data_IF_991281604455
#
_entry.id   IF_991281604455
#
_cell.length_a   1.000
_cell.length_b   1.000
_cell.length_c   1.000
_cell.angle_alpha   90.00
_cell.angle_beta   90.00
_cell.angle_gamma   90.00
#
_symmetry.space_group_name_H-M   'P 1'
#
loop_
_entity.id
_entity.type
_entity.pdbx_description
1 polymer ?
#
# COMPACT_ATOMS: atom_id res chain seq x y z
N UNK A 1 22.81 -18.16 -26.76
CA UNK A 1 21.98 -17.58 -25.87
C UNK A 1 21.53 -18.39 -24.69
N UNK A 2 21.58 -17.92 -23.67
CA UNK A 2 20.18 -18.55 -22.40
C UNK A 2 19.24 -18.10 -22.15
N UNK A 3 18.44 -19.06 -22.85
CA UNK A 3 17.14 -18.77 -22.08
C UNK A 3 16.75 -19.44 -21.02
N UNK A 4 16.27 -18.87 -19.79
CA UNK A 4 16.03 -19.69 -18.49
C UNK A 4 15.05 -20.37 -18.66
N UNK A 5 15.12 -21.95 -18.86
CA UNK A 5 14.41 -22.95 -19.08
C UNK A 5 13.36 -23.13 -17.85
N UNK A 6 13.45 -22.56 -16.61
CA UNK A 6 12.52 -22.52 -15.79
C UNK A 6 12.26 -21.28 -14.87
N UNK A 7 11.03 -20.65 -14.27
CA UNK A 7 10.95 -19.95 -13.19
C UNK A 7 11.64 -20.01 -12.13
N UNK A 8 12.61 -19.44 -11.71
CA UNK A 8 12.91 -19.45 -10.48
C UNK A 8 12.23 -18.66 -9.14
N UNK A 9 11.62 -19.23 -8.03
CA UNK A 9 11.36 -18.33 -7.02
C UNK A 9 12.45 -17.51 -6.29
N UNK A 10 11.86 -16.34 -5.73
CA UNK A 10 12.84 -15.29 -5.57
C UNK A 10 13.22 -15.36 -4.23
N UNK A 11 12.61 -16.72 -3.54
CA UNK A 11 13.37 -16.66 -2.36
C UNK A 11 14.57 -17.34 -2.70
N UNK A 12 14.66 -18.38 -3.83
CA UNK A 12 15.91 -19.18 -3.98
C UNK A 12 17.08 -18.64 -5.08
N UNK A 13 16.23 -17.30 -5.37
CA UNK A 13 16.65 -16.15 -6.12
C UNK A 13 17.99 -15.32 -5.54
N UNK A 14 17.37 -14.88 -4.20
CA UNK A 14 18.26 -14.25 -2.92
C UNK A 14 18.97 -15.24 -2.41
N UNK A 15 18.55 -16.55 -1.75
CA UNK A 15 19.94 -17.22 -1.28
C UNK A 15 20.73 -17.46 -1.95
N UNK A 16 20.70 -17.63 -3.56
CA UNK A 16 21.43 -17.82 -3.87
C UNK A 16 22.48 -16.95 -4.68
N UNK A 17 22.23 -15.25 -4.68
CA UNK A 17 22.75 -14.30 -4.25
C UNK A 17 23.71 -14.20 -3.52
N UNK A 18 22.98 -14.34 -2.24
CA UNK A 18 23.45 -14.67 -0.68
C UNK A 18 24.74 -15.38 -0.96
N UNK A 19 24.72 -16.74 -1.16
CA UNK A 19 25.70 -17.55 -1.06
C UNK A 19 27.15 -17.31 -2.10
N UNK A 20 26.57 -16.82 -3.07
CA UNK A 20 27.89 -16.08 -4.42
C UNK A 20 28.57 -14.86 -3.42
N UNK A 21 28.02 -14.18 -3.01
CA UNK A 21 28.91 -13.26 -2.16
C UNK A 21 29.48 -13.52 -1.25
N UNK A 22 28.87 -14.71 -0.25
CA UNK A 22 29.68 -14.97 0.82
C UNK A 22 31.07 -15.83 0.20
N UNK A 23 30.66 -16.46 -1.16
CA UNK A 23 31.68 -17.42 -1.82
C UNK A 23 33.30 -16.58 -2.21
N UNK A 24 32.61 -15.35 -2.78
CA UNK A 24 33.55 -14.55 -3.21
C UNK A 24 34.58 -13.30 -1.61
N UNK A 25 33.92 -13.43 -0.66
CA UNK A 25 34.33 -12.74 0.53
C UNK A 25 33.75 -11.55 0.42
N UNK A 26 32.96 -11.09 -0.23
CA UNK A 26 31.59 -9.55 -0.08
C UNK A 26 31.07 -9.98 1.02
N UNK A 27 30.90 -8.66 1.78
CA UNK A 27 29.85 -8.03 2.88
C UNK A 27 28.34 -8.13 2.47
N UNK A 28 27.17 -8.48 2.50
CA UNK A 28 26.30 -8.30 1.61
C UNK A 28 26.10 -6.62 2.52
N UNK A 29 25.80 -5.89 1.50
CA UNK A 29 24.78 -4.65 1.71
C UNK A 29 23.84 -5.06 2.53
N UNK A 30 22.65 -4.48 3.29
CA UNK A 30 21.40 -3.84 3.42
C UNK A 30 20.72 -4.10 2.33
N UNK A 31 19.96 -4.12 2.34
CA UNK A 31 18.70 -4.28 0.94
C UNK A 31 18.32 -2.86 0.77
N UNK A 32 18.46 -2.11 -0.72
CA UNK A 32 18.32 -0.59 -0.58
C UNK A 32 16.26 -0.59 -0.63
N UNK A 33 15.91 -0.65 1.27
CA UNK A 33 14.93 -0.50 1.41
C UNK A 33 13.95 0.55 0.84
N UNK A 34 14.58 1.77 0.45
CA UNK A 34 14.03 2.72 0.27
C UNK A 34 14.04 2.65 -1.36
N UNK A 35 14.71 2.72 -2.15
CA UNK A 35 14.28 2.06 -3.67
C UNK A 35 13.42 1.16 -3.68
N UNK A 36 13.33 0.65 -3.27
CA UNK A 36 12.02 -0.74 -3.58
C UNK A 36 10.97 -0.22 -2.58
N UNK A 37 10.65 0.60 -1.47
CA UNK A 37 9.46 0.94 -1.23
C UNK A 37 9.26 1.97 -2.12
N UNK A 38 9.76 2.99 -2.55
CA UNK A 38 9.33 3.95 -3.64
C UNK A 38 8.78 3.02 -4.54
N UNK A 39 9.33 2.14 -5.40
CA UNK A 39 8.42 1.66 -6.80
C UNK A 39 7.16 0.87 -6.06
N UNK A 40 7.27 0.30 -4.77
CA UNK A 40 5.63 -0.07 -4.34
C UNK A 40 4.71 1.07 -4.16
N UNK A 41 5.35 1.85 -3.42
CA UNK A 41 4.50 2.83 -3.50
C UNK A 41 4.22 3.09 -4.85
N UNK A 42 4.18 3.88 -6.07
CA UNK A 42 4.07 4.65 -7.20
C UNK A 42 3.30 3.37 -7.41
N UNK A 43 3.78 2.11 -7.94
CA UNK A 43 2.94 0.83 -8.73
C UNK A 43 1.77 0.75 -7.77
N UNK A 44 1.63 1.05 -6.62
CA UNK A 44 -0.22 1.62 -5.58
C UNK A 44 -0.47 2.76 -6.34
N UNK A 45 -0.10 3.43 -6.84
CA UNK A 45 -0.66 5.05 -7.07
C UNK A 45 -0.50 6.10 -6.16
N UNK A 46 0.32 5.64 -4.76
CA UNK A 46 -0.31 6.20 -3.49
C UNK A 46 0.83 7.45 -3.47
N UNK A 47 0.70 8.30 -2.23
CA UNK A 47 1.83 9.84 -2.31
C UNK A 47 2.64 9.17 -2.15
N UNK A 48 3.70 9.03 -2.54
CA UNK A 48 5.64 8.76 -1.93
C UNK A 48 6.01 10.22 -0.50
N UNK A 49 5.63 11.17 -1.31
CA UNK A 49 6.18 12.03 -0.36
C UNK A 49 5.47 11.97 1.26
N UNK A 50 4.35 11.30 1.24
CA UNK A 50 3.54 11.31 2.54
C UNK A 50 4.16 9.96 3.30
N UNK A 51 4.07 8.57 2.23
CA UNK A 51 4.41 7.20 2.70
C UNK A 51 5.41 7.28 2.88
N UNK A 52 6.23 7.59 2.07
CA UNK A 52 8.15 6.83 2.09
C UNK A 52 8.60 7.33 3.59
N UNK A 53 8.17 8.52 4.03
CA UNK A 53 9.13 8.72 5.61
C UNK A 53 7.94 8.33 6.91
N UNK A 54 7.07 7.28 6.48
CA UNK A 54 6.45 6.72 7.29
C UNK A 54 7.06 5.33 7.55
N UNK A 55 6.88 4.78 6.04
CA UNK A 55 7.46 3.40 5.92
C UNK A 55 8.95 3.32 6.37
N UNK A 56 9.81 4.79 6.22
CA UNK A 56 11.63 4.37 6.50
C UNK A 56 11.25 4.52 8.02
N UNK A 57 10.38 5.26 8.82
CA UNK A 57 10.45 5.01 10.33
C UNK A 57 9.82 3.92 11.03
N UNK A 58 9.09 3.03 10.05
CA UNK A 58 8.58 1.83 10.63
C UNK A 58 9.68 0.70 10.57
N UNK A 59 10.62 0.71 9.35
CA UNK A 59 11.59 -0.07 8.98
C UNK A 59 13.11 0.27 9.81
N UNK A 60 13.28 1.44 9.97
CA UNK A 60 14.36 1.33 11.26
C UNK A 60 13.71 1.06 12.80
N UNK A 61 12.83 1.63 13.17
CA UNK A 61 11.76 0.84 14.62
C UNK A 61 12.36 -0.85 14.64
N UNK A 62 11.54 -1.73 13.51
CA UNK A 62 12.01 -2.90 13.19
C UNK A 62 13.22 -3.59 13.11
N UNK A 63 13.81 -3.01 12.68
CA UNK A 63 14.92 -2.92 11.97
C UNK A 63 14.97 -4.83 11.49
N UNK A 64 14.32 -5.06 10.59
CA UNK A 64 14.31 -6.50 10.38
C UNK A 64 15.44 -7.14 10.00
N UNK A 65 15.75 -8.06 10.35
CA UNK A 65 17.03 -8.92 10.29
C UNK A 65 16.66 -9.73 8.88
N UNK A 66 15.64 -9.46 8.52
CA UNK A 66 15.14 -9.60 7.32
C UNK A 66 15.43 -9.25 6.25
N UNK A 67 15.88 -8.22 5.88
CA UNK A 67 16.10 -7.15 5.01
C UNK A 67 18.04 -6.92 4.14
N UNK A 68 18.18 -8.44 5.23
CA UNK A 68 19.77 -8.56 4.68
C UNK A 68 19.47 -9.82 3.85
N UNK A 69 20.57 -10.21 2.75
CA UNK A 69 20.56 -10.92 2.02
C UNK A 69 20.99 -12.03 3.09
N UNK A 70 20.44 -13.73 2.82
CA UNK A 70 20.27 -14.55 3.59
C UNK A 70 20.79 -15.90 2.43
N UNK A 71 21.45 -16.46 3.00
CA UNK A 71 21.70 -18.04 2.49
C UNK A 71 20.41 -18.64 2.76
N UNK A 72 19.59 -18.47 3.64
CA UNK A 72 18.52 -19.61 4.57
C UNK A 72 17.60 -19.48 3.32
N UNK A 73 17.24 -20.15 2.71
CA UNK A 73 16.26 -20.70 1.88
C UNK A 73 14.69 -21.23 2.26
N UNK A 74 14.69 -20.68 3.35
CA UNK A 74 13.45 -20.69 4.46
C UNK A 74 12.82 -19.79 4.80
N UNK A 75 13.85 -18.40 4.53
CA UNK A 75 13.66 -17.13 4.78
C UNK A 75 12.80 -16.62 4.21
N UNK A 76 11.45 -15.57 4.49
CA UNK A 76 10.75 -14.77 3.73
C UNK A 76 12.02 -13.67 2.93
N UNK A 77 11.34 -13.63 1.42
CA UNK A 77 12.18 -12.99 0.58
C UNK A 77 11.62 -11.69 0.62
N UNK A 78 12.99 -10.95 0.79
CA UNK A 78 13.09 -9.16 0.93
C UNK A 78 11.86 -8.49 0.39
N UNK A 79 11.61 -8.53 -0.89
CA UNK A 79 10.08 -7.67 -1.06
C UNK A 79 8.54 -7.98 -0.11
N UNK A 80 9.15 -9.33 0.40
CA UNK A 80 7.47 -9.23 0.82
C UNK A 80 7.48 -9.09 2.39
N UNK A 81 8.84 -8.87 2.96
CA UNK A 81 9.19 -7.91 4.24
C UNK A 81 9.06 -6.81 3.87
N UNK A 82 9.71 -5.76 2.17
CA UNK A 82 9.00 -4.45 2.24
C UNK A 82 7.64 -4.27 2.45
N UNK A 83 7.10 -4.99 1.54
CA UNK A 83 5.43 -4.95 1.54
C UNK A 83 4.44 -5.44 2.94
N UNK A 84 5.17 -5.98 3.68
CA UNK A 84 4.61 -5.81 4.74
C UNK A 84 4.61 -4.53 5.72
N UNK A 85 5.94 -3.99 5.21
CA UNK A 85 5.97 -2.69 6.04
C UNK A 85 5.01 -1.73 5.93
N UNK A 86 5.21 -1.31 4.05
CA UNK A 86 4.34 -0.56 3.60
C UNK A 86 2.42 -0.81 4.10
N UNK A 87 2.27 -2.29 3.48
CA UNK A 87 1.22 -2.75 4.37
C UNK A 87 0.77 -1.78 5.65
N UNK A 88 1.76 -2.05 7.03
CA UNK A 88 1.76 -1.30 8.20
C UNK A 88 1.57 0.47 8.28
N UNK A 89 2.46 0.84 7.31
CA UNK A 89 2.50 2.31 7.07
C UNK A 89 1.02 2.84 6.48
N UNK A 90 0.77 1.97 5.64
CA UNK A 90 -0.64 2.21 4.93
C UNK A 90 -1.88 2.76 6.16
N UNK A 91 -1.91 1.23 6.70
CA UNK A 91 -2.96 1.02 7.61
C UNK A 91 -3.28 2.32 9.00
N UNK A 92 -1.61 2.62 9.45
CA UNK A 92 -1.38 3.57 10.47
C UNK A 92 -1.81 4.77 9.77
N UNK A 93 -1.10 5.23 8.54
CA UNK A 93 -1.21 7.12 8.26
C UNK A 93 -2.99 7.12 7.69
N UNK A 94 -3.62 5.79 7.34
CA UNK A 94 -5.26 6.36 7.01
C UNK A 94 -5.90 5.39 7.72
N UNK A 95 -5.23 5.01 9.18
CA UNK A 95 -6.65 5.57 10.30
C UNK A 95 -7.61 4.29 9.66
N UNK A 96 -7.06 3.12 9.18
CA UNK A 96 -7.36 1.85 8.88
C UNK A 96 -7.26 0.33 10.09
N UNK A 97 -8.39 1.03 11.18
CA UNK A 97 -8.55 -0.07 12.15
C UNK A 97 -9.45 -1.01 11.93
N UNK A 98 -9.13 -1.69 12.56
CA UNK A 98 -10.42 -2.76 12.38
C UNK A 98 -11.18 -2.90 13.03
N UNK A 99 -11.86 -1.84 13.20
CA UNK A 99 -13.11 -1.35 13.43
C UNK A 99 -14.18 -0.32 12.65
N UNK A 100 -13.69 -0.24 11.39
CA UNK A 100 -13.49 0.64 10.39
C UNK A 100 -14.43 0.36 9.48
N UNK A 101 -15.37 1.72 8.23
CA UNK A 101 -15.76 1.45 7.34
C UNK A 101 -15.80 0.36 6.67
N UNK A 102 -14.51 -0.30 6.27
CA UNK A 102 -13.88 -1.48 5.68
C UNK A 102 -14.78 -2.55 5.99
N UNK A 103 -15.19 -2.93 7.09
CA UNK A 103 -15.38 -4.34 7.91
C UNK A 103 -17.45 -3.99 7.72
N UNK A 104 -17.99 -2.62 7.51
CA UNK A 104 -18.65 -2.29 7.29
C UNK A 104 -19.49 -2.26 5.51
N UNK A 105 -18.84 -2.38 5.22
CA UNK A 105 -18.46 -1.84 3.63
C UNK A 105 -18.76 -3.42 2.70
N UNK A 106 -17.88 -4.72 3.72
CA UNK A 106 -18.13 -6.24 3.13
C UNK A 106 -19.39 -6.94 3.29
N UNK A 107 -19.75 -6.17 4.70
CA UNK A 107 -21.43 -6.24 5.08
C UNK A 107 -22.27 -5.94 3.94
N UNK A 108 -22.88 -7.21 3.06
CA UNK A 108 -23.42 -6.45 1.76
C UNK A 108 -24.73 -5.65 2.41
N UNK A 109 -25.63 -5.15 1.48
CA UNK A 109 -26.92 -4.06 1.63
C UNK A 109 -27.67 -4.85 2.21
N UNK A 110 -27.65 -4.65 3.73
CA UNK A 110 -28.84 -5.13 4.38
C UNK A 110 -29.80 -4.39 3.68
N UNK A 111 -31.01 -5.60 3.27
CA UNK A 111 -32.43 -4.43 3.14
C UNK A 111 -33.12 -4.47 4.50
N UNK A 112 -33.07 -3.40 4.71
CA UNK A 112 -33.72 -2.92 5.97
C UNK A 112 -35.07 -2.64 4.81
N UNK A 113 -35.95 -3.15 5.00
CA UNK A 113 -37.40 -3.27 4.67
C UNK A 113 -38.02 -2.55 5.87
N UNK A 114 -38.46 -1.26 5.25
CA UNK A 114 -39.88 -0.92 6.15
C UNK A 114 -40.05 -0.76 7.40
N UNK A 115 -40.25 0.92 8.14
CA UNK A 115 -41.73 0.70 8.51
C UNK A 115 -41.35 2.44 8.84
N UNK A 116 -41.80 3.24 8.47
CA UNK A 116 -43.04 4.43 8.91
C UNK A 116 -42.65 5.69 9.71
N UNK A 117 -42.38 6.39 9.82
CA UNK A 117 -43.41 7.88 10.02
C UNK A 117 -43.12 8.56 11.31
N UNK A 118 -42.31 10.21 11.38
CA UNK A 118 -43.19 11.10 12.04
C UNK A 118 -43.02 11.58 13.07
N UNK A 119 -42.86 12.78 13.00
CA UNK A 119 -42.71 14.10 13.93
C UNK A 119 -41.65 14.52 14.41
N UNK A 120 -40.68 15.46 14.82
CA UNK A 120 -41.48 17.37 14.06
C UNK A 120 -40.77 18.38 14.77
N UNK A 121 -40.76 19.78 13.99
CA UNK A 121 -40.26 20.71 14.27
C UNK A 121 -38.60 20.87 14.31
N UNK A 122 -38.14 22.14 13.30
CA UNK A 122 -38.70 23.73 13.21
C UNK A 122 -37.53 24.31 13.61
N UNK A 123 -36.36 25.08 13.10
CA UNK A 123 -36.20 26.39 13.17
C UNK A 123 -35.25 27.11 12.14
N UNK A 124 -35.64 27.73 11.31
CA UNK A 124 -35.25 28.51 10.28
C UNK A 124 -33.85 30.03 10.81
N UNK A 125 -32.75 29.95 10.34
CA UNK A 125 -31.91 31.39 9.94
C UNK A 125 -31.07 31.06 9.35
N UNK A 126 -31.16 33.07 8.73
CA UNK A 126 -30.34 33.04 7.21
C UNK A 126 -28.88 33.50 6.76
N UNK A 127 -28.49 33.22 5.66
CA UNK A 127 -27.54 34.08 5.34
C UNK A 127 -26.14 34.96 5.68
N UNK A 128 -25.11 34.68 4.58
CA UNK A 128 -24.22 35.69 4.44
C UNK A 128 -22.62 35.42 3.32
N UNK A 129 -23.11 35.36 2.68
CA UNK A 129 -21.31 35.24 1.52
C UNK A 129 -21.13 36.49 1.42
N UNK A 130 -19.58 36.40 1.96
CA UNK A 130 -18.55 36.38 0.78
C UNK A 130 -16.88 36.77 0.64
N UNK A 131 -16.50 35.71 0.74
CA UNK A 131 -15.34 35.94 -0.37
C UNK A 131 -14.00 37.12 0.12
N UNK A 132 -12.74 37.21 0.50
CA UNK A 132 -11.23 37.06 -0.26
C UNK A 132 -10.52 36.21 -0.12
N UNK A 133 -10.09 34.96 -0.04
CA UNK A 133 -9.07 34.64 0.25
C UNK A 133 -8.20 33.63 -1.01
N UNK A 134 -8.06 33.83 -2.17
CA UNK A 134 -7.76 32.95 -3.63
C UNK A 134 -6.99 33.83 -3.93
N UNK A 135 -5.74 32.98 -3.41
CA UNK A 135 -4.51 33.40 -4.57
C UNK A 135 -3.12 32.40 -3.85
N UNK A 136 -3.25 31.17 -3.05
CA UNK A 136 -2.23 30.02 -3.29
C UNK A 136 -2.50 28.99 -3.00
N UNK A 137 -3.48 28.76 -2.75
CA UNK A 137 -4.22 27.10 -2.69
C UNK A 137 -4.38 26.51 -3.95
N UNK A 138 -3.54 26.61 -5.07
CA UNK A 138 -3.66 25.81 -6.40
C UNK A 138 -2.55 24.54 -6.56
N UNK A 139 -1.58 24.72 -5.34
CA UNK A 139 -0.54 23.71 -5.54
C UNK A 139 -0.10 23.01 -4.75
N UNK A 140 -1.29 22.36 -3.98
CA UNK A 140 -0.84 21.67 -2.98
C UNK A 140 -2.25 21.21 -2.73
N UNK A 141 -2.95 20.57 -3.83
CA UNK A 141 -3.74 19.39 -3.47
C UNK A 141 -3.22 18.16 -3.76
N UNK A 142 -2.22 17.73 -2.59
CA UNK A 142 -1.73 16.44 -2.77
C UNK A 142 -3.26 15.68 -1.69
N UNK A 143 -4.06 15.31 -2.76
CA UNK A 143 -5.09 14.38 -2.10
C UNK A 143 -4.81 13.91 -0.47
N UNK A 144 -5.30 13.99 0.47
CA UNK A 144 -5.66 13.86 1.61
C UNK A 144 -6.78 12.81 1.54
N UNK A 145 -6.67 11.91 0.98
CA UNK A 145 -7.01 10.70 0.62
C UNK A 145 -7.90 10.10 1.96
N UNK A 146 -9.13 9.81 2.04
CA UNK A 146 -9.70 9.27 2.93
C UNK A 146 -9.32 8.00 3.05
N UNK A 147 -9.60 6.82 4.09
CA UNK A 147 -9.64 5.57 4.10
C UNK A 147 -10.33 5.14 3.03
N UNK A 148 -11.59 5.67 2.60
CA UNK A 148 -12.68 4.93 1.98
C UNK A 148 -12.45 5.29 0.48
N UNK A 149 -11.67 6.24 0.10
CA UNK A 149 -10.81 6.83 -1.05
C UNK A 149 -9.80 6.06 -1.49
N UNK A 150 -9.14 5.69 -0.70
CA UNK A 150 -7.39 4.89 -0.58
C UNK A 150 -8.21 3.71 -1.14
N UNK A 151 -8.84 2.86 -0.26
CA UNK A 151 -8.92 1.60 -0.58
C UNK A 151 -9.86 1.11 -1.93
N UNK A 152 -10.73 2.41 -2.59
CA UNK A 152 -11.54 2.09 -3.68
C UNK A 152 -10.28 2.11 -4.90
N UNK A 153 -9.17 3.44 -5.12
CA UNK A 153 -8.39 3.36 -5.78
C UNK A 153 -7.16 1.60 -5.84
N UNK A 154 -7.34 1.58 -4.61
CA UNK A 154 -6.31 0.10 -4.35
C UNK A 154 -6.95 -1.06 -4.74
N UNK A 155 -8.45 -1.26 -4.67
CA UNK A 155 -9.47 -1.88 -5.45
C UNK A 155 -9.05 -2.03 -6.95
N UNK A 156 -9.52 -0.75 -7.20
CA UNK A 156 -9.43 -0.59 -8.74
C UNK A 156 -8.03 -1.34 -9.77
N UNK A 157 -6.99 -0.76 -8.81
CA UNK A 157 -5.58 -1.47 -9.57
C UNK A 157 -5.44 -2.79 -9.28
N UNK A 158 -5.77 -3.07 -8.38
CA UNK A 158 -5.64 -4.93 -7.89
C UNK A 158 -6.77 -5.18 -9.46
N UNK A 159 -7.71 -4.87 -9.56
CA UNK A 159 -8.35 -5.26 -10.50
C UNK A 159 -8.13 -4.98 -11.87
N UNK A 160 -7.45 -4.20 -12.51
CA UNK A 160 -6.70 -3.44 -13.55
C UNK A 160 -5.33 -4.33 -13.70
N UNK A 161 -4.83 -5.36 -12.84
CA UNK A 161 -3.63 -5.57 -12.62
C UNK A 161 -4.18 -7.56 -13.03
N UNK A 162 -4.92 -7.90 -12.53
CA UNK A 162 -6.20 -9.20 -12.28
C UNK A 162 -6.02 -9.73 -13.99
N UNK A 163 -6.79 -8.09 -14.55
CA UNK A 163 -7.45 -8.28 -15.77
C UNK A 163 -6.11 -8.03 -16.95
N UNK A 164 -4.81 -7.43 -16.72
CA UNK A 164 -3.62 -7.66 -17.21
C UNK A 164 -2.92 -8.79 -17.67
N UNK A 165 -3.06 -9.52 -16.20
CA UNK A 165 -2.17 -10.90 -16.10
C UNK A 165 -2.56 -11.97 -16.10
N UNK A 166 -4.33 -11.77 -16.22
CA UNK A 166 -5.37 -13.01 -16.67
C UNK A 166 -5.05 -13.47 -18.03
N UNK A 167 -5.28 -12.34 -18.88
CA UNK A 167 -4.64 -12.66 -20.39
C UNK A 167 -3.67 -13.24 -20.47
N UNK A 168 -2.57 -13.45 -19.82
CA UNK A 168 -1.60 -14.01 -20.50
C UNK A 168 -1.28 -15.58 -20.00
N UNK A 169 -2.51 -15.61 -18.92
CA UNK A 169 -2.39 -17.38 -18.53
C UNK A 169 -3.28 -18.32 -18.96
N UNK A 170 -4.28 -17.71 -20.08
CA UNK A 170 -5.24 -18.29 -21.13
C UNK A 170 -5.30 -17.93 -22.58
N UNK A 171 -3.90 -17.63 -22.98
CA UNK A 171 -4.17 -17.12 -24.81
C UNK A 171 -2.53 -18.31 -25.11
#
# INVERSE_FOLDING_TARGET
>A
MFRPSQSLHAQKLESFAASIAQAIGMHLPSVNFRGIASRYIQQLSLSLEKMLPHACRIYEWSKPPELWLSENELRLPTRECVMSILVVAIRNLYNIHGFGAWERSLSGPQESDNAEKVSGSSSKTKDGLRAKSMRNFSLAKELDLDASELLSKLEARYNANVEAYGEFFFG
#
